data_IF_521136528115
#
_entry.id   IF_521136528115
#
_cell.length_a   1.000
_cell.length_b   1.000
_cell.length_c   1.000
_cell.angle_alpha   90.00
_cell.angle_beta   90.00
_cell.angle_gamma   90.00
#
_symmetry.space_group_name_H-M   'P 1'
#
loop_
_entity.id
_entity.type
_entity.pdbx_description
1 polymer ?
#
# COMPACT_ATOMS: atom_id res chain seq x y z
N UNK A 1 -6.60 -2.05 22.88
CA UNK A 1 -5.34 -1.09 22.98
C UNK A 1 -4.31 -1.22 24.17
N UNK A 2 -3.35 -2.44 24.17
CA UNK A 2 -2.58 -3.17 25.14
C UNK A 2 -1.44 -2.17 25.72
N UNK A 3 -1.16 -0.62 25.09
CA UNK A 3 -0.38 -0.15 25.22
C UNK A 3 0.99 -0.95 25.09
N UNK A 4 1.30 -1.32 24.56
CA UNK A 4 2.28 -2.21 23.66
C UNK A 4 2.96 -1.37 22.46
N UNK A 5 2.27 -0.49 21.79
CA UNK A 5 2.99 0.42 20.87
C UNK A 5 2.83 1.69 21.49
N UNK A 6 3.51 3.01 21.08
CA UNK A 6 3.49 4.32 21.65
C UNK A 6 2.69 5.30 20.01
N UNK A 7 2.70 4.85 19.14
CA UNK A 7 2.21 5.21 17.41
C UNK A 7 2.01 3.73 16.52
N UNK A 8 1.20 3.46 15.80
CA UNK A 8 0.86 3.30 14.90
C UNK A 8 0.60 3.81 13.59
N UNK A 9 1.24 3.25 12.58
CA UNK A 9 0.83 3.93 11.02
C UNK A 9 0.09 2.81 10.42
N UNK A 10 -0.78 3.41 9.95
CA UNK A 10 -2.02 2.52 8.78
C UNK A 10 -3.11 3.00 8.26
N UNK A 11 -4.08 2.76 7.28
CA UNK A 11 -4.95 3.18 6.48
C UNK A 11 -6.25 2.92 7.32
N UNK A 12 -7.23 3.46 7.58
CA UNK A 12 -8.76 2.81 7.66
C UNK A 12 -9.44 2.62 5.89
N UNK A 13 -9.93 1.56 6.08
CA UNK A 13 -11.22 1.45 4.92
C UNK A 13 -12.08 2.64 5.31
N UNK A 14 -12.89 3.36 4.46
CA UNK A 14 -13.97 4.61 4.61
C UNK A 14 -14.60 4.46 5.37
N UNK A 15 -15.57 2.68 5.56
CA UNK A 15 -16.24 2.56 6.48
C UNK A 15 -15.54 1.92 7.95
N UNK A 16 -14.82 2.06 8.03
CA UNK A 16 -14.15 1.97 9.79
C UNK A 16 -14.39 3.34 10.57
N UNK A 17 -14.86 3.18 11.77
CA UNK A 17 -15.13 4.42 12.34
C UNK A 17 -14.13 4.86 13.26
N UNK A 18 -13.88 5.80 13.53
CA UNK A 18 -12.25 6.13 14.22
C UNK A 18 -12.46 6.15 15.67
N UNK A 19 -12.15 5.21 16.09
CA UNK A 19 -11.43 5.09 17.79
C UNK A 19 -11.20 5.82 18.66
N UNK A 20 -12.51 6.06 19.72
CA UNK A 20 -12.63 7.26 20.56
C UNK A 20 -11.30 7.70 21.10
N UNK A 21 -10.84 6.54 21.71
CA UNK A 21 -9.08 7.08 22.22
C UNK A 21 -8.13 7.21 21.13
N UNK A 22 -8.17 6.97 20.07
CA UNK A 22 -6.98 7.57 19.28
C UNK A 22 -7.47 9.18 18.98
N UNK A 23 -5.95 9.66 18.57
CA UNK A 23 -6.01 10.35 17.90
C UNK A 23 -5.34 10.32 16.23
N UNK A 24 -5.93 10.40 15.57
CA UNK A 24 -5.36 10.31 14.00
C UNK A 24 -5.02 11.68 13.18
N UNK A 25 -3.76 11.17 12.60
CA UNK A 25 -3.12 12.64 12.33
C UNK A 25 -2.59 12.10 10.57
N UNK A 26 -3.15 13.08 9.79
CA UNK A 26 -2.99 12.88 8.41
C UNK A 26 -1.35 12.53 7.77
N UNK A 27 -1.05 11.84 7.12
CA UNK A 27 0.65 11.75 7.18
C UNK A 27 0.92 11.65 5.86
N UNK A 28 0.44 10.91 4.87
CA UNK A 28 1.00 10.96 3.32
C UNK A 28 -0.50 10.63 3.16
N UNK A 29 -0.47 10.80 1.49
CA UNK A 29 -1.66 10.33 0.40
C UNK A 29 -0.93 9.16 -0.11
N UNK A 30 -1.41 8.15 -0.93
CA UNK A 30 -0.77 7.34 -1.70
C UNK A 30 -1.99 6.48 -2.94
N UNK A 31 -1.42 6.19 -3.82
CA UNK A 31 -2.18 5.28 -4.63
C UNK A 31 -1.39 4.12 -5.34
N UNK A 32 -2.61 3.19 -5.79
CA UNK A 32 -2.07 1.97 -6.13
C UNK A 32 -1.64 2.19 -7.81
N UNK A 33 -0.50 1.31 -7.85
CA UNK A 33 0.16 1.43 -8.90
C UNK A 33 0.21 -0.29 -9.15
N UNK A 34 0.80 -0.40 -10.49
CA UNK A 34 0.76 -2.35 -10.68
C UNK A 34 2.47 -2.05 -11.25
N UNK A 35 3.50 -3.48 -10.79
CA UNK A 35 4.56 -3.44 -10.64
C UNK A 35 4.48 -4.68 -11.86
N UNK A 36 5.42 -4.70 -13.06
CA UNK A 36 5.73 -5.98 -14.05
C UNK A 36 7.34 -6.31 -13.91
N UNK A 37 7.35 -7.05 -14.51
CA UNK A 37 8.76 -7.26 -15.26
C UNK A 37 9.42 -5.95 -15.99
N UNK A 38 10.63 -5.65 -16.51
CA UNK A 38 11.00 -4.43 -16.87
C UNK A 38 10.62 -4.61 -18.65
N UNK A 39 10.00 -5.21 -19.01
CA UNK A 39 9.87 -5.79 -20.93
C UNK A 39 8.80 -5.60 -21.24
N UNK A 40 7.78 -5.80 -19.93
CA UNK A 40 6.12 -4.81 -20.42
C UNK A 40 5.85 -3.32 -21.00
N UNK A 41 5.34 -3.55 -21.86
CA UNK A 41 5.59 -1.69 -22.72
C UNK A 41 4.03 -1.38 -22.51
N UNK A 42 3.02 -2.11 -22.35
CA UNK A 42 1.99 -1.76 -21.79
C UNK A 42 0.92 -2.44 -20.92
N UNK A 43 0.06 -2.06 -20.48
CA UNK A 43 -1.15 -2.73 -19.51
C UNK A 43 -2.36 -1.90 -19.82
N UNK A 44 -2.89 -2.73 -20.47
CA UNK A 44 -4.96 -2.29 -20.59
C UNK A 44 -5.29 -3.22 -19.36
N UNK A 45 -6.92 -3.06 -19.17
CA UNK A 45 -7.73 -3.60 -18.08
C UNK A 45 -7.53 -5.21 -18.55
N UNK A 46 -7.96 -5.39 -19.64
CA UNK A 46 -8.48 -6.94 -20.04
C UNK A 46 -6.75 -7.33 -20.15
N UNK A 47 -5.48 -7.11 -20.56
CA UNK A 47 -4.04 -7.80 -20.18
C UNK A 47 -4.31 -7.81 -18.52
N UNK A 48 -4.63 -6.84 -18.10
CA UNK A 48 -4.84 -7.00 -16.56
C UNK A 48 -5.26 -7.77 -15.66
N UNK A 49 -6.37 -8.04 -16.23
CA UNK A 49 -7.54 -9.42 -15.62
C UNK A 49 -7.24 -10.41 -16.03
N UNK A 50 -6.54 -10.47 -17.26
CA UNK A 50 -6.17 -12.42 -18.19
C UNK A 50 -4.84 -12.10 -17.32
N UNK A 51 -4.06 -11.63 -16.84
CA UNK A 51 -2.91 -11.81 -16.05
C UNK A 51 -3.09 -12.74 -14.38
N UNK A 52 -1.86 -13.82 -14.57
CA UNK A 52 -2.10 -13.76 -13.07
C UNK A 52 -1.04 -13.07 -12.49
N UNK A 53 -1.46 -12.91 -10.74
CA UNK A 53 -1.07 -11.93 -9.53
C UNK A 53 -0.28 -12.38 -9.04
N UNK A 54 0.46 -11.90 -8.28
CA UNK A 54 1.21 -12.11 -7.23
C UNK A 54 0.21 -10.86 -6.26
N UNK A 55 -0.07 -11.64 -4.61
CA UNK A 55 -0.87 -10.76 -3.98
C UNK A 55 0.37 -10.69 -2.23
N UNK A 56 0.58 -9.68 -2.02
CA UNK A 56 0.75 -10.16 -0.56
C UNK A 56 0.06 -9.53 0.38
N UNK A 57 0.13 -10.74 1.44
CA UNK A 57 -1.24 -10.96 2.44
C UNK A 57 -0.20 -10.89 3.75
N UNK A 58 0.00 -9.73 4.62
CA UNK A 58 0.95 -10.12 5.82
C UNK A 58 0.18 -10.99 7.05
N UNK A 59 -1.11 -10.46 6.89
CA UNK A 59 -1.75 -10.83 8.05
C UNK A 59 -3.13 -12.05 7.42
N UNK A 60 -2.76 -12.73 6.02
CA UNK A 60 -3.39 -13.53 5.64
C UNK A 60 -4.81 -13.47 5.67
N UNK A 61 -5.67 -12.08 4.96
CA UNK A 61 -6.62 -11.57 4.71
C UNK A 61 -7.19 -12.65 3.73
N UNK A 62 -8.63 -12.56 3.89
CA UNK A 62 -9.39 -13.23 2.53
C UNK A 62 -9.59 -12.45 1.65
N UNK A 63 -9.10 -11.52 1.63
CA UNK A 63 -9.66 -10.11 0.27
C UNK A 63 -8.78 -9.02 0.64
N UNK A 64 -8.37 -8.43 -0.07
CA UNK A 64 -7.65 -6.86 -0.36
C UNK A 64 -8.63 -6.42 -0.89
N UNK A 65 -8.36 -4.85 -0.84
CA UNK A 65 -9.11 -3.71 -1.22
C UNK A 65 -9.45 -3.46 -2.61
N UNK A 66 -8.28 -4.04 -3.42
CA UNK A 66 -7.95 -4.44 -5.18
C UNK A 66 -9.22 -4.72 -5.13
N UNK A 67 -9.53 -6.20 -4.27
CA UNK A 67 -9.89 -7.06 -4.95
C UNK A 67 -11.31 -7.05 -4.73
N UNK A 68 -12.11 -6.19 -3.57
CA UNK A 68 -12.80 -5.51 -3.36
C UNK A 68 -13.65 -4.93 -4.54
N UNK A 69 -12.94 -3.96 -4.77
CA UNK A 69 -12.91 -2.88 -6.15
C UNK A 69 -13.40 -3.49 -7.39
N UNK A 70 -12.52 -4.24 -7.78
CA UNK A 70 -12.82 -5.27 -8.73
C UNK A 70 -14.15 -5.73 -8.52
N UNK A 71 -14.56 -6.26 -7.31
CA UNK A 71 -15.86 -7.15 -7.60
C UNK A 71 -17.14 -6.25 -7.97
N UNK A 72 -16.55 -4.61 -6.91
CA UNK A 72 -17.48 -3.92 -7.12
C UNK A 72 -17.52 -3.57 -8.55
N UNK A 73 -16.69 -3.42 -9.36
CA UNK A 73 -17.29 -2.55 -10.87
C UNK A 73 -17.38 -4.24 -11.94
N UNK A 74 -17.51 -5.24 -11.13
CA UNK A 74 -18.24 -6.90 -11.74
C UNK A 74 -17.00 -7.37 -12.38
N UNK A 75 -15.79 -7.34 -11.84
CA UNK A 75 -14.44 -7.64 -12.23
C UNK A 75 -13.82 -9.13 -11.54
N UNK A 76 -12.92 -9.63 -11.64
CA UNK A 76 -12.30 -10.84 -11.11
C UNK A 76 -10.78 -10.67 -11.60
N UNK A 77 -9.66 -10.84 -10.50
CA UNK A 77 -8.56 -11.50 -11.63
C UNK A 77 -7.71 -12.34 -10.54
N UNK A 78 -6.86 -13.39 -11.81
CA UNK A 78 -6.58 -14.64 -11.35
C UNK A 78 -5.08 -14.57 -10.16
N UNK A 79 -5.74 -14.98 -9.04
CA UNK A 79 -4.43 -14.78 -8.34
C UNK A 79 -3.51 -16.07 -7.61
N UNK A 80 -2.35 -16.13 -8.96
CA UNK A 80 -1.22 -17.23 -8.91
C UNK A 80 -0.69 -17.53 -7.71
N UNK A 81 0.00 -16.37 -6.95
CA UNK A 81 0.60 -16.96 -5.99
C UNK A 81 0.38 -15.45 -4.67
N UNK A 82 0.36 -15.89 -3.33
CA UNK A 82 0.76 -14.95 -1.97
C UNK A 82 1.55 -15.32 -1.57
N UNK A 83 2.42 -14.21 -1.10
CA UNK A 83 3.29 -13.90 -0.06
C UNK A 83 3.34 -13.82 1.05
N UNK A 84 3.56 -13.57 2.18
CA UNK A 84 3.69 -12.33 3.49
C UNK A 84 4.61 -11.40 3.40
N UNK A 85 5.56 -11.65 2.19
CA UNK A 85 6.89 -10.91 2.39
C UNK A 85 6.92 -9.96 1.07
N UNK A 86 6.81 -8.53 1.72
CA UNK A 86 6.58 -7.38 0.62
C UNK A 86 8.12 -7.15 -0.30
N UNK A 87 8.80 -7.61 0.63
CA UNK A 87 10.70 -7.25 0.36
C UNK A 87 10.81 -8.84 -0.91
N UNK A 88 10.44 -9.71 -0.87
CA UNK A 88 10.56 -10.80 -1.79
C UNK A 88 10.04 -10.58 -3.37
N UNK A 89 8.78 -9.93 -2.66
CA UNK A 89 8.15 -9.55 -4.03
C UNK A 89 8.50 -9.34 -5.43
N UNK A 90 9.31 -7.90 -5.60
CA UNK A 90 10.00 -7.34 -6.64
C UNK A 90 11.43 -8.49 -6.82
N UNK A 91 11.72 -9.16 -6.32
CA UNK A 91 12.71 -10.11 -6.86
C UNK A 91 11.64 -11.19 -7.74
N UNK A 92 10.36 -11.59 -7.15
CA UNK A 92 9.24 -12.76 -7.95
C UNK A 92 8.85 -12.01 -9.12
N UNK A 93 8.80 -10.60 -9.29
CA UNK A 93 7.78 -10.12 -10.21
C UNK A 93 9.04 -9.90 -11.71
N UNK A 94 10.27 -9.15 -11.22
CA UNK A 94 10.82 -8.92 -12.14
C UNK A 94 11.78 -10.70 -12.68
N UNK A 95 11.34 -11.47 -12.27
CA UNK A 95 11.91 -12.81 -12.80
C UNK A 95 10.20 -13.53 -13.48
N UNK A 96 9.42 -13.14 -13.64
CA UNK A 96 8.30 -13.74 -13.82
C UNK A 96 7.20 -13.10 -15.02
N UNK A 97 6.42 -13.14 -15.13
CA UNK A 97 5.07 -12.84 -16.06
C UNK A 97 4.28 -12.55 -15.30
N UNK A 98 4.20 -12.77 -13.39
CA UNK A 98 3.26 -12.28 -12.59
C UNK A 98 2.89 -10.38 -12.71
N UNK A 99 2.00 -9.96 -12.17
CA UNK A 99 1.78 -8.15 -12.09
C UNK A 99 1.98 -8.28 -10.10
N UNK A 100 1.84 -7.12 -9.86
CA UNK A 100 1.46 -7.29 -8.32
C UNK A 100 1.11 -5.68 -8.59
N UNK A 101 -0.19 -5.22 -7.76
CA UNK A 101 -0.62 -4.58 -7.17
C UNK A 101 0.10 -3.92 -5.77
N UNK A 102 0.36 -2.31 -5.60
CA UNK A 102 0.90 -2.11 -4.16
C UNK A 102 1.00 -0.39 -4.17
N UNK A 103 0.90 0.35 -3.04
CA UNK A 103 0.69 1.56 -2.81
C UNK A 103 2.56 2.26 -4.15
N UNK A 104 2.49 3.20 -4.55
CA UNK A 104 2.86 4.38 -6.00
C UNK A 104 4.64 4.23 -5.16
N UNK A 105 4.66 4.82 -3.34
CA UNK A 105 5.94 4.85 -3.11
C UNK A 105 7.00 3.62 -2.95
N UNK A 106 5.91 2.42 -2.70
CA UNK A 106 6.71 1.38 -2.28
C UNK A 106 7.22 0.57 -3.90
N UNK A 107 6.38 1.01 -4.80
CA UNK A 107 6.07 0.79 -6.35
C UNK A 107 8.53 0.91 -6.50
N UNK A 108 8.08 2.65 -6.54
CA UNK A 108 9.14 3.33 -6.90
C UNK A 108 10.51 3.04 -5.97
N UNK A 109 10.13 2.70 -4.77
CA UNK A 109 11.46 2.16 -3.94
C UNK A 109 12.00 0.75 -4.49
N UNK A 110 11.05 0.12 -4.67
CA UNK A 110 11.27 -1.70 -5.10
C UNK A 110 11.91 -1.66 -6.44
N UNK A 111 11.61 -0.21 -7.53
CA UNK A 111 12.35 -0.52 -8.65
C UNK A 111 13.72 0.52 -8.49
N UNK A 112 14.12 0.59 -7.67
CA UNK A 112 15.43 0.66 -7.75
C UNK A 112 16.33 -0.13 -7.41
N UNK A 113 15.59 -1.72 -6.61
CA UNK A 113 16.26 -2.45 -6.17
C UNK A 113 16.35 -3.49 -7.22
N UNK A 114 15.33 -3.58 -8.28
CA UNK A 114 14.69 -4.69 -8.96
C UNK A 114 14.15 -4.17 -10.09
N UNK A 115 14.37 -4.65 -11.49
CA UNK A 115 14.14 -4.03 -12.90
C UNK A 115 12.65 -3.93 -12.99
N UNK A 116 11.84 -3.47 -12.82
CA UNK A 116 10.53 -3.37 -12.92
C UNK A 116 9.72 -2.34 -13.94
N UNK A 117 8.80 -2.08 -14.39
CA UNK A 117 8.26 -1.26 -14.89
C UNK A 117 6.72 -0.74 -13.93
N UNK A 118 6.61 0.35 -13.52
CA UNK A 118 4.99 0.89 -13.03
C UNK A 118 3.93 1.62 -13.86
N UNK A 119 3.34 0.59 -13.40
CA UNK A 119 2.14 1.63 -14.48
C UNK A 119 0.71 2.04 -13.78
N UNK A 120 0.14 2.61 -14.20
CA UNK A 120 -1.23 3.39 -13.31
C UNK A 120 -2.06 1.87 -13.18
N UNK A 121 -2.99 2.16 -12.56
CA UNK A 121 -4.27 1.45 -12.36
C UNK A 121 -5.12 1.04 -13.75
N UNK A 122 -5.06 0.26 -14.31
CA UNK A 122 -6.18 0.19 -15.75
C UNK A 122 -7.75 0.41 -15.35
N UNK A 123 -8.34 0.62 -13.96
CA UNK A 123 -9.74 0.54 -13.58
C UNK A 123 -9.30 1.55 -12.46
N UNK A 124 -10.46 2.68 -12.57
CA UNK A 124 -10.70 3.50 -10.75
C UNK A 124 -10.50 3.25 -9.70
N UNK A 125 -9.24 3.53 -9.02
CA UNK A 125 -9.54 3.16 -7.50
C UNK A 125 -9.03 4.43 -6.54
N UNK A 126 -10.06 5.01 -5.61
CA UNK A 126 -9.53 6.28 -4.92
C UNK A 126 -8.29 6.02 -4.46
N UNK A 127 -7.41 7.07 -4.32
CA UNK A 127 -6.41 7.21 -3.88
C UNK A 127 -6.99 7.28 -2.15
N UNK A 128 -5.90 6.58 -1.31
CA UNK A 128 -6.07 6.87 0.30
C UNK A 128 -4.85 7.37 1.15
N UNK A 129 -5.59 7.80 1.84
CA UNK A 129 -4.19 8.48 3.00
C UNK A 129 -4.05 7.32 4.35
N UNK A 130 -3.04 7.64 4.39
CA UNK A 130 -1.75 6.84 5.51
C UNK A 130 -1.73 7.77 6.76
N UNK A 131 -2.68 7.26 7.55
CA UNK A 131 -2.51 7.89 8.96
C UNK A 131 -1.46 7.44 10.00
N UNK A 132 -1.05 8.46 10.92
CA UNK A 132 -0.17 7.90 12.05
C UNK A 132 -1.45 7.81 13.44
N UNK A 133 -1.57 6.90 13.90
CA UNK A 133 -2.72 6.89 15.26
C UNK A 133 -1.76 7.05 16.27
N UNK A 134 -2.17 7.29 17.55
CA UNK A 134 -1.57 7.48 18.70
C UNK A 134 -2.69 7.05 19.64
N UNK A 135 -2.14 6.71 20.66
CA UNK A 135 -3.35 7.20 21.94
C UNK A 135 -3.19 8.35 22.67
N UNK A 136 -4.26 8.74 22.89
CA UNK A 136 -4.49 9.98 23.50
C UNK A 136 -3.41 10.44 24.75
N UNK A 137 -3.59 9.35 25.50
CA UNK A 137 -2.44 9.33 26.39
C UNK A 137 -0.70 9.42 26.25
N UNK A 138 -0.43 8.71 25.22
CA UNK A 138 0.46 8.41 24.65
C UNK A 138 1.04 9.99 23.62
N UNK A 139 0.12 10.50 23.27
CA UNK A 139 -0.04 11.28 21.92
C UNK A 139 0.83 12.57 22.69
N UNK A 140 0.61 13.32 24.20
CA UNK A 140 0.97 13.75 25.14
C UNK A 140 2.34 13.83 25.30
N UNK A 141 2.91 12.75 25.39
CA UNK A 141 4.56 12.21 25.49
C UNK A 141 5.32 13.17 25.10
N UNK A 142 6.52 13.60 25.35
CA UNK A 142 7.55 14.63 24.22
C UNK A 142 8.00 14.05 23.33
N UNK A 143 8.21 12.59 23.83
CA UNK A 143 9.30 11.57 22.71
C UNK A 143 8.08 11.44 21.38
N UNK A 144 6.92 11.25 22.02
CA UNK A 144 6.00 10.78 20.99
C UNK A 144 5.29 12.04 19.68
N UNK A 145 5.53 13.29 20.70
CA UNK A 145 5.42 14.23 19.84
C UNK A 145 6.42 14.78 18.64
N UNK A 146 7.88 14.42 19.24
CA UNK A 146 9.01 14.64 18.69
C UNK A 146 8.66 13.54 17.40
N UNK A 147 8.48 12.45 17.58
CA UNK A 147 8.67 11.34 16.40
C UNK A 147 7.63 11.65 15.32
N UNK A 148 6.38 12.09 15.85
CA UNK A 148 5.41 12.08 14.91
C UNK A 148 5.73 14.07 13.87
N UNK A 149 6.38 14.41 14.65
CA UNK A 149 6.93 15.53 14.01
C UNK A 149 7.65 15.28 12.95
N UNK A 150 8.65 14.22 13.37
CA UNK A 150 9.91 13.79 12.34
C UNK A 150 9.24 13.11 11.50
N UNK A 151 8.30 12.30 11.87
CA UNK A 151 7.48 11.46 10.59
C UNK A 151 6.76 12.62 9.16
N UNK A 152 6.34 13.49 10.07
CA UNK A 152 5.25 14.48 9.25
C UNK A 152 6.90 15.31 8.47
N UNK A 153 7.73 15.11 8.72
CA UNK A 153 8.69 16.54 8.16
C UNK A 153 9.55 15.29 6.85
N UNK A 154 9.91 13.87 7.42
CA UNK A 154 10.60 12.87 6.24
C UNK A 154 9.40 13.09 4.92
N UNK A 155 8.12 13.04 5.09
CA UNK A 155 7.03 13.05 3.60
C UNK A 155 7.69 14.48 2.77
N UNK A 156 7.51 15.71 3.64
CA UNK A 156 7.35 16.70 3.14
C UNK A 156 8.77 16.76 2.35
N UNK A 157 9.57 16.41 3.04
CA UNK A 157 11.18 16.58 1.83
C UNK A 157 11.24 15.18 0.58
N UNK A 158 10.65 14.24 0.77
CA UNK A 158 9.88 13.56 -0.21
C UNK A 158 9.43 13.67 -1.28
N UNK A 159 8.77 15.04 -1.96
CA UNK A 159 7.69 15.65 -2.43
C UNK A 159 8.03 17.10 -3.14
N UNK A 160 9.68 17.03 -3.38
CA UNK A 160 10.64 18.00 -3.19
C UNK A 160 11.57 17.90 -4.42
N UNK A 161 11.53 16.63 -4.81
CA UNK A 161 12.67 15.76 -5.81
C UNK A 161 12.07 15.25 -7.29
#
# INVERSE_FOLDING_TARGET
LAGEVDLALGFNTPDEPAHPDLEEINWLRDEYVVISQANRTALTLDAYLAARHLVVTPWNERQGVLDCELERQGYSRQVAMKTPSMLSAPFIIEQSDLLMALPRRAAETMARAARLTIFPLPFPVPPFDVKIYAHQRSGKREATRWLISLLQTLVGESTAS
#
